data_IF_081450273791
#
_entry.id   IF_081450273791
#
_cell.length_a   1.000
_cell.length_b   1.000
_cell.length_c   1.000
_cell.angle_alpha   90.00
_cell.angle_beta   90.00
_cell.angle_gamma   90.00
#
_symmetry.space_group_name_H-M   'P 1'
#
loop_
_entity.id
_entity.type
_entity.pdbx_description
1 polymer ?
#
# COMPACT_ATOMS: atom_id res chain seq x y z
N UNK A 1 6.24 -1.09 -34.21
CA UNK A 1 7.57 -1.03 -32.62
C UNK A 1 5.64 -1.09 -31.47
N UNK A 2 4.91 -2.45 -31.78
CA UNK A 2 3.74 -2.09 -30.76
C UNK A 2 4.29 -2.30 -29.33
N UNK A 3 3.96 -1.56 -28.60
CA UNK A 3 4.23 -1.00 -27.28
C UNK A 3 3.54 -2.70 -27.19
N UNK A 4 3.77 -3.56 -26.55
CA UNK A 4 2.96 -4.83 -26.03
C UNK A 4 2.76 -4.47 -24.49
N UNK A 5 1.15 -4.13 -24.25
CA UNK A 5 0.55 -3.15 -22.98
C UNK A 5 0.80 -4.92 -21.77
N UNK A 6 1.78 -4.57 -20.73
CA UNK A 6 1.90 -5.40 -19.69
C UNK A 6 1.10 -5.85 -19.23
N UNK A 7 -0.03 -6.92 -19.70
CA UNK A 7 -1.26 -7.30 -18.60
C UNK A 7 -0.79 -7.74 -17.21
N UNK A 8 -0.94 -7.04 -16.30
CA UNK A 8 -1.34 -7.07 -14.79
C UNK A 8 -2.13 -8.82 -14.60
N UNK A 9 -1.07 -9.49 -14.06
CA UNK A 9 -1.52 -10.23 -13.61
C UNK A 9 -2.25 -10.29 -12.07
N UNK A 10 -3.58 -11.04 -11.73
CA UNK A 10 -4.21 -10.94 -10.43
C UNK A 10 -3.46 -11.39 -9.06
N UNK A 11 -1.69 -11.61 -9.03
CA UNK A 11 -1.18 -11.80 -8.18
C UNK A 11 -0.03 -10.62 -7.76
N UNK A 12 -0.24 -9.85 -8.74
CA UNK A 12 0.78 -8.85 -8.71
C UNK A 12 0.52 -7.87 -7.68
N UNK A 13 1.55 -7.55 -6.94
CA UNK A 13 1.57 -6.88 -5.42
C UNK A 13 1.49 -5.06 -6.42
N UNK A 14 0.46 -4.44 -6.12
CA UNK A 14 0.59 -3.45 -6.58
C UNK A 14 1.53 -2.07 -5.69
N UNK A 15 1.51 -2.51 -4.11
CA UNK A 15 2.16 -2.16 -3.04
C UNK A 15 2.71 -2.51 -2.14
N UNK A 16 4.01 -2.51 -1.46
CA UNK A 16 3.89 -3.44 -0.47
C UNK A 16 5.39 -3.01 0.58
N UNK A 17 4.75 -2.93 2.00
CA UNK A 17 5.92 -2.63 2.80
C UNK A 17 6.48 -4.42 3.32
N UNK A 18 7.76 -4.20 3.46
CA UNK A 18 8.83 -4.92 4.21
C UNK A 18 9.69 -4.63 5.18
N UNK A 19 10.54 -5.80 5.90
CA UNK A 19 10.97 -5.55 7.03
C UNK A 19 11.45 -4.49 7.40
N UNK A 20 12.67 -4.55 6.16
CA UNK A 20 13.86 -3.26 6.42
C UNK A 20 12.92 -1.75 6.22
N UNK A 21 12.10 -2.06 5.69
CA UNK A 21 11.11 -0.35 5.88
C UNK A 21 10.67 -0.40 7.39
N UNK A 22 9.97 -1.28 7.88
CA UNK A 22 9.78 -1.30 9.08
C UNK A 22 11.17 -1.47 10.49
N UNK A 23 12.67 -1.47 10.13
CA UNK A 23 13.51 -1.53 10.78
C UNK A 23 14.08 -0.20 10.17
N UNK A 24 13.98 0.61 9.25
CA UNK A 24 14.34 1.94 8.84
C UNK A 24 13.91 2.53 9.58
N UNK A 25 12.34 2.59 10.00
CA UNK A 25 11.86 3.69 10.91
C UNK A 25 12.22 3.43 12.08
N UNK A 26 11.75 2.34 12.59
CA UNK A 26 12.63 1.92 13.84
C UNK A 26 13.86 2.63 14.56
N UNK A 27 15.31 2.48 13.01
CA UNK A 27 16.06 2.93 13.52
C UNK A 27 15.64 4.71 13.81
N UNK A 28 15.40 5.18 12.74
CA UNK A 28 15.45 6.60 12.80
C UNK A 28 13.95 7.27 14.01
N UNK A 29 13.40 6.47 14.50
CA UNK A 29 12.27 6.87 15.03
C UNK A 29 12.53 6.80 17.08
N UNK A 30 13.31 5.27 16.60
CA UNK A 30 13.20 5.26 18.71
C UNK A 30 15.04 4.31 18.74
N UNK A 31 15.52 4.31 17.79
CA UNK A 31 17.19 4.71 18.10
C UNK A 31 17.72 3.20 18.32
N UNK A 32 16.75 2.28 17.55
CA UNK A 32 17.09 0.38 17.66
C UNK A 32 16.85 0.04 16.46
N UNK A 33 17.15 -1.32 16.72
CA UNK A 33 16.38 -2.56 15.63
C UNK A 33 15.26 -3.09 16.61
N UNK A 34 14.51 -3.71 15.81
CA UNK A 34 12.98 -4.14 16.34
C UNK A 34 13.34 -6.00 16.45
N UNK A 35 13.26 -6.37 17.73
CA UNK A 35 13.32 -7.95 17.41
C UNK A 35 11.92 -8.84 16.86
N UNK A 36 12.61 -9.93 16.50
CA UNK A 36 11.27 -10.79 15.68
C UNK A 36 9.58 -10.85 16.22
N UNK A 37 9.60 -10.93 17.90
CA UNK A 37 8.25 -11.01 18.22
C UNK A 37 7.92 -9.15 18.33
N UNK A 38 8.49 -8.61 18.42
CA UNK A 38 7.91 -6.99 18.18
C UNK A 38 7.80 -6.74 16.64
N UNK A 39 8.31 -7.15 15.64
CA UNK A 39 7.97 -6.85 14.16
C UNK A 39 7.00 -7.59 14.01
N UNK A 40 6.95 -8.34 14.37
CA UNK A 40 5.27 -9.44 14.12
C UNK A 40 4.40 -8.80 14.85
N UNK A 41 4.45 -7.94 16.40
CA UNK A 41 3.28 -7.16 16.31
C UNK A 41 2.70 -5.97 15.86
N UNK A 42 3.54 -5.42 15.21
CA UNK A 42 3.95 -4.33 14.97
C UNK A 42 3.02 -4.50 13.62
N UNK A 43 3.39 -5.29 12.73
CA UNK A 43 2.91 -6.81 11.18
C UNK A 43 1.41 -6.18 11.38
N UNK A 44 0.86 -7.00 12.57
CA UNK A 44 -0.75 -6.65 13.16
C UNK A 44 -1.44 -5.42 12.54
N UNK A 45 -0.56 -4.74 13.61
CA UNK A 45 -1.20 -3.41 13.92
C UNK A 45 -1.04 -2.03 12.22
N UNK A 46 -0.35 -2.66 11.59
CA UNK A 46 -0.21 -1.80 10.17
C UNK A 46 -0.86 -2.73 9.39
N UNK A 47 -1.33 -3.74 9.25
CA UNK A 47 -2.21 -4.59 8.50
C UNK A 47 -3.94 -3.78 8.92
N UNK A 48 -3.83 -3.68 10.32
CA UNK A 48 -5.52 -3.21 11.33
C UNK A 48 -5.43 -1.88 10.63
N UNK A 49 -4.48 -0.85 10.65
CA UNK A 49 -4.46 -0.05 10.42
C UNK A 49 -4.22 1.07 8.67
N UNK A 50 -3.70 0.31 8.18
CA UNK A 50 -3.36 0.58 7.03
C UNK A 50 -5.09 0.33 5.92
N UNK A 51 -5.81 1.22 5.81
CA UNK A 51 -7.04 1.41 5.37
C UNK A 51 -7.11 1.06 3.92
N UNK A 52 -6.46 0.05 3.49
CA UNK A 52 -6.05 -0.31 1.79
C UNK A 52 -7.17 -0.49 1.18
N UNK A 53 -8.64 -0.57 2.07
CA UNK A 53 -9.82 -0.74 0.89
C UNK A 53 -10.14 0.15 0.79
N UNK A 54 -10.19 1.57 1.40
CA UNK A 54 -10.55 2.69 0.68
C UNK A 54 -9.15 3.70 0.18
N UNK A 55 -8.55 3.66 0.25
CA UNK A 55 -7.18 3.84 -0.83
C UNK A 55 -7.51 3.12 -2.15
N UNK A 56 -7.97 1.93 -2.29
CA UNK A 56 -8.01 1.72 -3.59
C UNK A 56 -9.33 2.41 -4.15
N UNK A 57 -10.77 2.35 -2.99
CA UNK A 57 -11.58 3.06 -3.62
C UNK A 57 -11.46 4.26 -4.28
N UNK A 58 -10.56 4.79 -3.24
CA UNK A 58 -10.69 6.38 -3.94
C UNK A 58 -9.80 6.68 -4.82
N UNK A 59 -8.60 5.70 -5.39
CA UNK A 59 -8.08 5.76 -6.34
C UNK A 59 -9.12 4.96 -7.69
N UNK A 60 -10.11 4.16 -7.48
CA UNK A 60 -10.97 3.99 -8.70
C UNK A 60 -11.86 5.00 -8.56
N UNK A 61 -12.17 5.58 -8.03
CA UNK A 61 -13.16 6.72 -7.84
C UNK A 61 -12.86 8.01 -8.42
N UNK A 62 -11.33 8.55 -8.19
CA UNK A 62 -10.80 10.05 -8.98
C UNK A 62 -9.92 9.56 -10.13
N UNK A 63 -10.54 8.00 -10.80
CA UNK A 63 -9.65 7.81 -11.80
C UNK A 63 -10.56 7.39 -13.52
N UNK A 64 -11.53 6.76 -12.92
CA UNK A 64 -13.04 5.93 -13.75
C UNK A 64 -13.88 6.43 -13.08
N UNK A 65 -14.25 6.99 -11.79
CA UNK A 65 -15.76 7.11 -11.55
C UNK A 65 -16.37 8.57 -11.85
N UNK A 66 -15.23 9.24 -12.33
CA UNK A 66 -15.76 10.54 -13.21
C UNK A 66 -16.87 10.30 -14.17
N UNK A 67 -17.91 9.86 -14.16
CA UNK A 67 -18.94 9.65 -14.98
C UNK A 67 -20.61 10.05 -14.20
N UNK A 68 -20.39 11.49 -14.71
CA UNK A 68 -21.74 12.60 -14.64
C UNK A 68 -21.75 13.30 -13.45
N UNK A 69 -20.89 14.68 -13.74
CA UNK A 69 -21.75 15.74 -13.06
C UNK A 69 -21.36 16.61 -13.48
N UNK A 70 -21.13 16.65 -15.23
CA UNK A 70 -21.28 17.91 -16.06
C UNK A 70 -23.03 18.28 -16.21
N UNK A 71 -24.01 18.78 -15.12
CA UNK A 71 -25.00 19.55 -15.50
C UNK A 71 -24.85 20.99 -15.30
N UNK A 72 -24.87 21.68 -16.05
CA UNK A 72 -25.12 23.23 -15.86
C UNK A 72 -24.74 23.70 -17.54
#
# INVERSE_FOLDING_TARGET
MILEEEMKKKDDIIYSLNIDDVQTVAMEEIGRELSLSEIKSIEDLICDNINWYDAILDAINAKISQVNSEDD
#
